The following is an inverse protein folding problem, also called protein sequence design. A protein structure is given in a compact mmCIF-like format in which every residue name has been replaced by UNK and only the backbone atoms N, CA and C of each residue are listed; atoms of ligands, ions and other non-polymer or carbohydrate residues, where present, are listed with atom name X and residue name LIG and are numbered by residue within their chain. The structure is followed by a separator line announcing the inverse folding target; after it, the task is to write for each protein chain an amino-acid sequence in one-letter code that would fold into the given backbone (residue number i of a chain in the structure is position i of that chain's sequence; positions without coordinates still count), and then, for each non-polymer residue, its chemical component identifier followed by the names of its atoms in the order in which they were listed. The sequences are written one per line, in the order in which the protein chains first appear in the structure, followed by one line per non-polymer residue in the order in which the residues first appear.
data_IF_906684787897
#
_entry.id   IF_906684787897
#
_cell.length_a   1.000
_cell.length_b   1.000
_cell.length_c   1.000
_cell.angle_alpha   90.00
_cell.angle_beta   90.00
_cell.angle_gamma   90.00
#
_symmetry.space_group_name_H-M   'P 1'
#
loop_
_entity.id
_entity.type
_entity.pdbx_description
1 polymer ?
#
# COMPACT_ATOMS: atom_id res chain seq x y z
N UNK A 1 14.85 39.61 2.47
CA UNK A 1 14.72 38.60 1.41
C UNK A 1 14.07 37.47 2.51
N UNK A 2 13.03 37.42 2.69
CA UNK A 2 12.55 36.10 3.37
C UNK A 2 13.40 34.78 2.31
N UNK A 3 13.93 33.38 3.85
CA UNK A 3 14.06 32.56 3.22
C UNK A 3 13.17 31.45 2.98
N UNK A 4 12.52 30.80 2.01
CA UNK A 4 11.33 30.30 1.59
C UNK A 4 12.13 29.22 2.97
N UNK A 5 11.66 28.81 3.79
CA UNK A 5 11.85 27.11 4.84
C UNK A 5 11.47 26.49 4.17
N UNK A 6 12.55 25.28 4.00
CA UNK A 6 12.51 23.73 3.21
C UNK A 6 11.67 23.53 4.03
N UNK A 7 10.53 22.81 3.94
CA UNK A 7 8.89 22.53 4.88
C UNK A 7 9.35 21.32 4.27
N UNK A 8 9.84 20.12 5.00
CA UNK A 8 10.37 19.24 4.30
C UNK A 8 8.73 18.30 4.15
N UNK A 9 8.46 17.93 3.39
CA UNK A 9 7.39 17.18 3.05
C UNK A 9 6.82 16.03 4.07
N UNK A 10 6.13 16.26 4.94
CA UNK A 10 5.23 15.27 5.44
C UNK A 10 5.43 13.76 4.86
N UNK A 11 6.15 12.77 5.24
CA UNK A 11 6.20 11.21 4.49
C UNK A 11 4.59 10.63 4.32
N UNK A 12 4.60 10.15 2.96
CA UNK A 12 3.40 9.79 2.67
C UNK A 12 3.14 8.56 2.53
N UNK A 13 3.05 7.83 3.80
CA UNK A 13 3.10 6.09 3.85
C UNK A 13 2.11 5.60 4.23
N UNK A 14 1.99 4.34 3.50
CA UNK A 14 1.04 3.40 4.07
C UNK A 14 1.68 2.42 4.52
N UNK A 15 1.42 1.81 5.77
CA UNK A 15 2.01 0.69 6.72
C UNK A 15 0.88 -0.60 6.64
N UNK A 16 -0.39 -0.17 6.82
CA UNK A 16 -1.78 -1.51 6.65
C UNK A 16 -2.33 -0.76 5.68
N UNK A 17 -2.95 -1.43 5.13
CA UNK A 17 -4.35 -0.86 4.22
C UNK A 17 -5.38 -2.09 4.40
N UNK A 18 -6.70 -1.44 4.07
CA UNK A 18 -8.27 -2.24 4.05
C UNK A 18 -8.14 -2.40 1.63
N UNK A 19 -8.20 -3.37 1.50
CA UNK A 19 -8.50 -3.71 -0.12
C UNK A 19 -10.02 -4.40 -0.16
N UNK A 20 -11.00 -3.15 -0.58
CA UNK A 20 -12.51 -3.52 -1.00
C UNK A 20 -12.60 -3.81 -2.49
N UNK A 21 -12.82 -5.48 -3.09
CA UNK A 21 -13.38 -5.52 -4.18
C UNK A 21 -14.39 -5.14 -4.28
N UNK A 22 -15.21 -4.01 -5.14
CA UNK A 22 -16.55 -3.69 -5.40
C UNK A 22 -17.21 -3.76 -7.00
N UNK A 23 -15.80 -5.11 -7.69
CA UNK A 23 -16.09 -5.33 -8.86
C UNK A 23 -16.97 -6.59 -8.49
N UNK A 24 -17.78 -6.42 -9.90
CA UNK A 24 -18.52 -8.11 -10.47
C UNK A 24 -17.62 -9.81 -9.95
N UNK A 25 -16.36 -9.49 -10.28
CA UNK A 25 -15.59 -10.23 -10.19
C UNK A 25 -14.01 -10.84 -9.37
N UNK A 26 -13.71 -11.70 -9.50
CA UNK A 26 -12.64 -12.09 -7.81
C UNK A 26 -11.57 -11.31 -8.79
N UNK A 27 -10.33 -10.74 -8.04
CA UNK A 27 -9.43 -10.25 -8.18
C UNK A 27 -8.16 -11.01 -7.76
N UNK A 28 -6.56 -10.99 -8.26
CA UNK A 28 -5.66 -11.66 -7.55
C UNK A 28 -4.78 -10.06 -7.31
N UNK A 29 -4.66 -10.05 -6.22
CA UNK A 29 -3.96 -8.38 -5.40
C UNK A 29 -2.26 -8.92 -4.96
N UNK A 30 -1.32 -8.51 -5.42
CA UNK A 30 -0.01 -7.96 -5.02
C UNK A 30 0.08 -6.98 -4.14
N UNK A 31 0.72 -7.07 -3.14
CA UNK A 31 1.36 -5.99 -2.32
C UNK A 31 3.18 -6.32 -2.38
N UNK A 32 3.53 -5.20 -2.82
CA UNK A 32 4.95 -5.15 -2.78
C UNK A 32 5.69 -3.58 -1.48
N UNK A 33 5.96 -4.73 -0.78
CA UNK A 33 6.84 -3.61 0.19
C UNK A 33 8.31 -2.80 0.21
N UNK A 34 8.08 -1.53 0.37
CA UNK A 34 9.35 -1.35 0.43
C UNK A 34 10.85 -1.75 0.66
N UNK A 35 11.78 -2.03 -0.26
CA UNK A 35 13.25 -2.47 -0.12
C UNK A 35 13.80 -1.99 1.15
N UNK A 36 14.15 -2.45 2.21
CA UNK A 36 15.04 -1.74 3.73
C UNK A 36 16.51 -2.39 3.50
N UNK A 37 16.72 -1.61 3.75
CA UNK A 37 18.43 -1.75 3.52
C UNK A 37 18.78 -2.43 5.11
N UNK A 38 19.66 -3.37 4.79
CA UNK A 38 19.77 -4.28 6.03
C UNK A 38 21.14 -4.21 6.08
N UNK A 39 21.99 -4.38 7.28
CA UNK A 39 23.73 -4.72 7.67
C UNK A 39 23.65 -5.89 6.93
N UNK A 40 24.15 -5.79 5.59
CA UNK A 40 24.83 -7.36 4.26
C UNK A 40 23.76 -7.01 3.16
N UNK A 41 22.86 -5.68 3.18
CA UNK A 41 22.45 -5.58 1.65
C UNK A 41 20.99 -5.27 1.57
N UNK A 42 20.44 -5.07 0.55
CA UNK A 42 19.28 -4.82 0.38
C UNK A 42 18.04 -5.68 0.63
N UNK A 43 17.29 -5.70 1.04
CA UNK A 43 16.54 -6.91 1.39
C UNK A 43 15.45 -7.26 0.17
N UNK A 44 15.23 -7.73 -0.53
CA UNK A 44 14.22 -7.77 -1.36
C UNK A 44 12.88 -7.40 -1.06
N UNK A 45 11.90 -6.28 -1.25
CA UNK A 45 10.97 -6.17 -0.75
C UNK A 45 9.79 -7.28 -0.68
N UNK A 46 9.19 -7.33 0.54
CA UNK A 46 8.07 -9.00 0.47
C UNK A 46 6.92 -8.88 -0.73
N UNK A 47 6.32 -9.91 -0.85
CA UNK A 47 4.93 -9.80 -1.90
C UNK A 47 4.35 -10.41 -0.85
N UNK A 48 3.18 -10.08 -0.74
CA UNK A 48 2.00 -10.31 -0.70
C UNK A 48 1.50 -10.76 -1.55
N UNK A 49 0.76 -12.22 -2.19
CA UNK A 49 -0.38 -11.92 -3.12
C UNK A 49 -1.11 -12.96 -2.35
N UNK A 50 -2.54 -12.55 -2.63
CA UNK A 50 -3.98 -12.86 -2.40
C UNK A 50 -5.24 -12.68 -3.00
N UNK A 51 -6.17 -13.77 -3.53
CA UNK A 51 -7.27 -13.18 -4.14
C UNK A 51 -8.19 -12.74 -3.39
N UNK A 52 -9.10 -11.99 -3.41
CA UNK A 52 -10.25 -10.92 -3.47
C UNK A 52 -11.53 -11.09 -4.04
N UNK A 53 -12.38 -12.23 -3.54
CA UNK A 53 -13.89 -12.33 -4.08
C UNK A 53 -14.41 -11.04 -4.47
N UNK A 54 -15.18 -11.43 -5.80
CA UNK A 54 -16.64 -10.26 -5.77
C UNK A 54 -17.08 -9.53 -4.74
N UNK A 55 -17.29 -8.28 -4.31
CA UNK A 55 -17.53 -7.80 -2.98
C UNK A 55 -16.80 -8.04 -2.02
N UNK A 56 -16.06 -8.75 -1.93
CA UNK A 56 -15.50 -9.09 -0.69
C UNK A 56 -14.12 -7.81 -0.01
N UNK A 57 -13.73 -8.21 0.63
CA UNK A 57 -12.74 -7.20 1.38
C UNK A 57 -11.56 -8.13 2.06
N UNK A 58 -10.21 -7.63 1.93
CA UNK A 58 -9.33 -8.02 2.42
C UNK A 58 -8.13 -7.06 3.12
N UNK A 59 -7.84 -7.08 5.25
CA UNK A 59 -7.00 -6.37 5.75
C UNK A 59 -5.84 -6.99 5.18
N UNK A 60 -4.76 -5.89 4.75
CA UNK A 60 -3.51 -6.34 5.07
C UNK A 60 -2.86 -5.58 6.28
N UNK A 61 -2.06 -6.60 7.41
CA UNK A 61 -1.96 -5.92 8.44
C UNK A 61 -0.53 -5.36 8.28
N UNK A 62 -0.35 -4.55 9.34
CA UNK A 62 0.86 -3.62 9.36
C UNK A 62 2.27 -4.97 9.77
N UNK A 63 3.05 -4.72 9.26
CA UNK A 63 4.17 -5.40 8.74
C UNK A 63 5.47 -5.20 10.04
N UNK A 64 5.71 -5.54 11.32
CA UNK A 64 6.61 -5.23 11.76
C UNK A 64 8.38 -5.85 12.06
N UNK A 65 9.58 -5.47 11.60
CA UNK A 65 10.35 -6.06 11.39
C UNK A 65 11.08 -5.62 13.22
N UNK A 66 11.69 -6.86 13.58
CA UNK A 66 12.43 -6.30 14.68
C UNK A 66 14.28 -5.89 13.99
N UNK A 67 14.90 -4.71 14.86
CA UNK A 67 16.04 -4.92 14.65
C UNK A 67 16.77 -4.38 15.92
N UNK A 68 17.25 -5.53 16.49
CA UNK A 68 17.96 -5.93 17.55
C UNK A 68 16.99 -4.95 18.84
N UNK A 69 17.37 -3.84 18.88
CA UNK A 69 16.71 -3.20 20.13
C UNK A 69 15.21 -2.21 19.96
N UNK A 70 15.00 -2.08 18.11
CA UNK A 70 14.15 -1.29 17.67
C UNK A 70 13.45 -1.84 16.60
N UNK A 71 12.00 -1.23 16.33
CA UNK A 71 11.04 -1.86 15.67
C UNK A 71 10.68 -1.10 14.99
N UNK A 72 10.69 -1.41 13.27
CA UNK A 72 10.46 -0.72 12.13
C UNK A 72 8.60 -1.61 11.22
N UNK A 73 8.34 -0.30 10.83
CA UNK A 73 7.07 -0.46 10.01
C UNK A 73 7.67 -0.87 8.60
N UNK A 74 7.30 -2.05 7.86
CA UNK A 74 7.22 -1.97 6.17
C UNK A 74 6.05 -0.59 6.04
N UNK A 75 6.69 -0.68 5.11
CA UNK A 75 5.80 0.74 4.03
C UNK A 75 5.67 -0.09 3.09
N UNK A 76 3.95 0.15 2.48
CA UNK A 76 3.51 -0.59 0.86
C UNK A 76 3.93 0.51 0.01
N UNK A 77 4.94 -0.07 -0.91
CA UNK A 77 5.27 0.54 -2.19
C UNK A 77 4.73 0.55 -3.02
N UNK A 78 4.28 -0.44 -3.21
CA UNK A 78 2.95 -0.97 -4.52
C UNK A 78 1.86 -1.88 -4.20
N UNK A 79 0.69 -1.44 -5.10
CA UNK A 79 -0.61 -2.71 -5.24
C UNK A 79 -0.32 -2.85 -6.21
N UNK A 80 -0.67 -3.75 -6.93
CA UNK A 80 -0.84 -4.32 -8.23
C UNK A 80 -1.93 -5.94 -8.39
N UNK A 81 -2.90 -5.00 -9.06
CA UNK A 81 -4.48 -6.26 -9.28
C UNK A 81 -4.02 -6.88 -10.33
N UNK A 82 -4.65 -8.38 -10.64
CA UNK A 82 -4.86 -8.36 -12.22
C UNK A 82 -6.32 -9.04 -11.96
N UNK A 83 -7.11 -8.61 -12.78
CA UNK A 83 -8.06 -8.92 -13.08
C UNK A 83 -8.51 -10.28 -13.98
N UNK A 84 -10.07 -11.09 -14.06
CA UNK A 84 -10.06 -12.35 -14.66
C UNK A 84 -9.69 -12.08 -15.84
N UNK A 85 -9.60 -11.48 -16.45
CA UNK A 85 -9.67 -10.56 -17.91
C UNK A 85 -8.08 -10.76 -18.36
N UNK A 86 -7.05 -11.25 -17.07
CA UNK A 86 -5.74 -10.76 -17.01
C UNK A 86 -5.31 -9.19 -17.48
N UNK A 87 -5.85 -8.15 -17.16
CA UNK A 87 -5.68 -7.06 -17.17
C UNK A 87 -5.07 -6.96 -15.83
N UNK A 88 -4.03 -5.89 -15.80
CA UNK A 88 -3.12 -5.66 -14.61
C UNK A 88 -3.02 -4.28 -14.11
N UNK A 89 -3.53 -3.74 -13.32
CA UNK A 89 -3.44 -2.24 -12.74
C UNK A 89 -2.38 -2.34 -11.80
N UNK A 90 -1.52 -1.58 -11.83
CA UNK A 90 -0.45 -0.68 -10.19
C UNK A 90 -0.28 0.35 -9.95
N UNK A 91 -0.73 0.55 -8.77
CA UNK A 91 -0.37 1.64 -8.07
C UNK A 91 0.62 1.53 -6.98
N UNK A 92 1.78 3.31 -7.47
CA UNK A 92 2.57 2.79 -6.49
C UNK A 92 2.94 4.29 -5.74
N UNK A 93 3.47 4.42 -4.58
CA UNK A 93 3.54 5.41 -3.39
C UNK A 93 4.25 6.18 -3.92
N UNK A 94 3.84 7.45 -4.01
CA UNK A 94 2.97 8.36 -2.92
C UNK A 94 1.77 8.28 -3.19
N UNK A 95 0.17 7.03 -2.36
CA UNK A 95 -1.10 7.16 -2.86
C UNK A 95 -1.61 8.70 -2.73
N UNK A 96 -3.00 8.22 -3.90
CA UNK A 96 -3.61 9.85 -3.82
C UNK A 96 -4.05 10.12 -2.29
N UNK A 97 -4.13 10.88 -1.83
CA UNK A 97 -5.56 11.43 -0.76
C UNK A 97 -4.46 10.99 0.53
N UNK A 98 -3.14 10.50 0.20
CA UNK A 98 -2.69 9.75 1.63
C UNK A 98 -1.45 11.76 1.93
N UNK A 99 -2.15 11.76 3.11
CA UNK A 99 -0.88 13.47 3.46
C UNK A 99 0.08 13.13 4.49
N UNK A 100 0.08 11.70 5.21
CA UNK A 100 0.99 11.41 5.98
C UNK A 100 1.17 10.03 6.37
N UNK A 101 1.43 9.20 7.42
CA UNK A 101 1.77 8.38 7.59
C UNK A 101 0.31 7.62 8.17
N UNK A 102 -0.36 6.59 7.05
CA UNK A 102 -1.00 5.89 7.83
C UNK A 102 -1.48 4.39 8.18
N UNK A 103 -2.04 4.11 8.87
CA UNK A 103 -2.66 2.47 9.43
C UNK A 103 -4.38 2.46 8.89
N UNK A 104 -4.17 1.11 8.27
CA UNK A 104 -5.31 0.92 7.64
C UNK A 104 -6.35 1.92 6.67
N UNK A 105 -5.45 2.64 5.63
CA UNK A 105 -5.92 3.30 4.81
C UNK A 105 -6.87 2.06 3.26
N UNK A 106 -7.51 3.05 3.08
CA UNK A 106 -8.88 1.95 2.08
C UNK A 106 -8.32 2.25 0.51
N UNK A 107 -8.33 1.18 0.06
CA UNK A 107 -8.43 0.98 -1.10
C UNK A 107 -9.45 0.62 -2.12
N UNK A 108 -10.22 0.71 -3.04
CA UNK A 108 -11.48 0.09 -3.71
C UNK A 108 -11.03 -0.05 -5.13
N UNK A 109 -11.36 -0.73 -5.43
CA UNK A 109 -10.98 -1.80 -6.74
C UNK A 109 -12.83 -1.47 -7.18
N UNK A 110 -13.03 -1.08 -8.12
CA UNK A 110 -14.09 -1.47 -8.92
C UNK A 110 -13.86 -1.88 -10.32
N UNK A 111 -14.94 -1.87 -11.33
CA UNK A 111 -14.53 -2.71 -12.50
C UNK A 111 -13.73 -2.04 -13.83
N UNK A 112 -13.20 -1.07 -13.40
CA UNK A 112 -12.49 -0.75 -14.49
C UNK A 112 -11.20 0.29 -13.59
N UNK A 113 -10.82 0.32 -12.41
CA UNK A 113 -10.01 0.96 -11.50
C UNK A 113 -9.18 0.32 -10.13
N UNK A 114 -8.24 0.91 -9.57
CA UNK A 114 -8.37 0.76 -8.10
C UNK A 114 -8.06 2.03 -7.69
N UNK A 115 -9.04 2.37 -6.70
CA UNK A 115 -8.74 3.94 -6.51
C UNK A 115 -8.04 3.74 -4.67
N UNK A 116 -7.43 4.78 -4.24
CA UNK A 116 -7.17 5.30 -2.97
C UNK A 116 -7.70 6.51 -2.43
N UNK A 117 -8.94 5.82 -1.07
CA UNK A 117 -9.68 6.55 -0.61
C UNK A 117 -9.57 6.76 0.44
N UNK A 118 -9.79 8.33 1.54
CA UNK A 118 -9.33 8.80 2.47
C UNK A 118 -10.66 8.13 3.38
N UNK A 119 -10.91 7.32 4.19
CA UNK A 119 -11.32 6.78 5.09
C UNK A 119 -12.20 7.95 5.63
N UNK A 120 -12.97 8.09 5.48
CA UNK A 120 -14.06 8.82 6.33
C UNK A 120 -14.64 8.69 7.12
N UNK A 121 -13.70 8.55 8.79
CA UNK A 121 -14.69 8.04 9.77
C UNK A 121 -15.71 8.64 10.51
#
# INVERSE_FOLDING_TARGET
MSHPGVGVAAPRYVHSCIIENKSSNNVNVQIVYRKVEREGGLVEGEISNFDIPASGNYQVAERVIEYGSFQCRDTIESIEITRVDGQTQKLTAPFDGVIGPALDWLFVIDENQIHSVEKND
#
